data_IF_008404262739
#
_entry.id   IF_008404262739
#
_cell.length_a   1.000
_cell.length_b   1.000
_cell.length_c   1.000
_cell.angle_alpha   90.00
_cell.angle_beta   90.00
_cell.angle_gamma   90.00
#
_symmetry.space_group_name_H-M   'P 1'
#
loop_
_entity.id
_entity.type
_entity.pdbx_description
1 polymer ?
#
# COMPACT_ATOMS: atom_id res chain seq x y z
N UNK A 1 3.08 -3.75 9.92
CA UNK A 1 2.79 -3.92 8.58
C UNK A 1 3.81 -4.36 7.73
N UNK A 2 4.27 -2.67 7.04
CA UNK A 2 5.07 -2.65 5.97
C UNK A 2 6.56 -3.67 6.68
N UNK A 3 6.92 -3.46 7.23
CA UNK A 3 8.61 -4.30 7.97
C UNK A 3 8.52 -5.11 7.56
N UNK A 4 7.30 -5.75 8.45
CA UNK A 4 7.36 -7.35 8.41
C UNK A 4 7.11 -8.09 6.93
N UNK A 5 6.03 -7.59 5.98
CA UNK A 5 5.93 -7.94 5.24
C UNK A 5 6.96 -7.59 4.09
N UNK A 6 7.71 -6.55 3.94
CA UNK A 6 9.42 -6.04 3.04
C UNK A 6 10.67 -7.20 3.47
N UNK A 7 10.41 -7.57 5.17
CA UNK A 7 11.18 -8.71 5.66
C UNK A 7 11.06 -10.01 5.15
N UNK A 8 10.18 -10.28 5.26
CA UNK A 8 9.40 -12.08 4.81
C UNK A 8 9.37 -12.01 3.12
N UNK A 9 9.53 -11.10 2.41
CA UNK A 9 9.38 -10.82 1.18
C UNK A 9 11.07 -11.09 0.57
N UNK A 10 12.14 -10.61 1.27
CA UNK A 10 13.56 -10.33 1.06
C UNK A 10 13.56 -9.03 0.30
N UNK A 11 12.82 -8.16 -0.07
CA UNK A 11 13.14 -6.99 -0.68
C UNK A 11 13.93 -5.95 -0.08
N UNK A 12 14.87 -5.31 -0.70
CA UNK A 12 15.60 -4.10 -0.50
C UNK A 12 15.12 -2.86 -0.30
N UNK A 13 15.02 -1.52 0.88
CA UNK A 13 14.36 -0.34 0.64
C UNK A 13 15.76 0.01 -0.59
N UNK A 14 16.76 0.36 -0.60
CA UNK A 14 17.52 0.63 -1.81
C UNK A 14 17.01 0.89 -2.93
N UNK A 15 17.19 2.28 -3.54
CA UNK A 15 17.06 2.91 -4.51
C UNK A 15 17.22 2.63 -5.57
N UNK A 16 17.94 1.49 -6.12
CA UNK A 16 17.95 0.90 -7.06
C UNK A 16 16.73 -0.44 -7.08
N UNK A 17 16.12 -0.91 -6.15
CA UNK A 17 15.12 -2.26 -6.16
C UNK A 17 13.45 -1.69 -6.00
N UNK A 18 12.84 -2.45 -5.83
CA UNK A 18 11.34 -2.19 -6.09
C UNK A 18 10.49 -1.00 -5.83
N UNK A 19 11.56 -0.30 -4.57
CA UNK A 19 11.37 1.14 -3.88
C UNK A 19 11.55 1.83 -4.88
N UNK A 20 12.35 2.01 -5.86
CA UNK A 20 13.33 3.09 -6.28
C UNK A 20 12.48 3.97 -6.47
N UNK A 21 11.29 4.22 -7.25
CA UNK A 21 10.41 5.05 -7.60
C UNK A 21 10.08 5.98 -5.87
N UNK A 22 10.24 5.21 -5.22
CA UNK A 22 9.36 5.72 -3.43
C UNK A 22 10.35 6.46 -2.62
N UNK A 23 11.53 6.08 -3.14
CA UNK A 23 12.85 6.85 -2.07
C UNK A 23 13.57 5.69 -0.86
N UNK A 24 14.31 5.35 -0.87
CA UNK A 24 14.72 4.71 0.75
C UNK A 24 13.94 5.17 2.16
N UNK A 25 14.16 6.88 1.82
CA UNK A 25 13.69 7.61 2.99
C UNK A 25 12.48 7.59 3.57
N UNK A 26 11.40 7.37 2.37
CA UNK A 26 9.74 7.29 2.67
C UNK A 26 9.64 5.92 3.17
N UNK A 27 10.24 4.42 2.72
CA UNK A 27 10.07 3.36 2.96
C UNK A 27 10.15 3.32 4.53
N UNK A 28 11.39 3.23 4.82
CA UNK A 28 12.44 3.76 6.40
C UNK A 28 11.08 4.40 7.48
N UNK A 29 10.61 6.12 6.42
CA UNK A 29 9.86 6.43 7.72
C UNK A 29 8.40 5.38 7.92
N UNK A 30 8.04 5.14 6.97
CA UNK A 30 6.31 4.38 7.09
C UNK A 30 7.40 2.86 8.01
N UNK A 31 8.23 2.21 7.90
CA UNK A 31 8.66 0.97 9.01
C UNK A 31 8.50 1.50 10.15
N UNK A 32 9.08 2.82 10.53
CA UNK A 32 9.45 3.26 11.73
C UNK A 32 7.75 3.93 12.27
N UNK A 33 6.53 3.68 11.68
CA UNK A 33 5.60 4.28 11.82
C UNK A 33 5.06 6.12 11.53
N UNK A 34 5.92 6.72 10.60
CA UNK A 34 6.17 7.98 10.18
C UNK A 34 3.86 8.02 9.67
N UNK A 35 3.08 8.93 10.33
CA UNK A 35 1.69 9.17 9.83
C UNK A 35 1.81 9.78 8.43
N UNK A 36 2.78 10.77 8.57
CA UNK A 36 2.79 11.79 7.13
C UNK A 36 3.62 10.75 6.15
N UNK A 37 2.46 10.05 4.80
CA UNK A 37 3.38 10.03 3.33
C UNK A 37 2.15 10.07 2.19
N UNK A 38 2.66 10.54 1.54
CA UNK A 38 2.68 10.73 -0.05
C UNK A 38 0.99 9.52 -0.04
N UNK A 39 -0.29 9.73 -0.34
CA UNK A 39 -0.85 8.36 -0.50
C UNK A 39 -0.48 7.68 -2.04
N UNK A 40 -0.17 8.32 -3.15
CA UNK A 40 0.88 7.66 -3.77
C UNK A 40 1.48 6.72 -3.32
N UNK A 41 2.64 7.28 -2.45
CA UNK A 41 3.79 6.26 -1.95
C UNK A 41 3.40 5.10 -1.27
N UNK A 42 2.31 5.68 -0.65
CA UNK A 42 1.71 4.15 -0.03
C UNK A 42 1.86 3.19 -0.76
N UNK A 43 0.34 3.60 -1.75
CA UNK A 43 -0.06 2.92 -2.72
C UNK A 43 1.01 1.95 -3.47
N UNK A 44 2.02 2.43 -4.31
CA UNK A 44 2.78 2.02 -4.86
C UNK A 44 3.58 0.98 -3.78
N UNK A 45 3.97 1.07 -2.41
CA UNK A 45 4.72 0.17 -1.58
C UNK A 45 3.83 -0.77 -1.58
N UNK A 46 2.46 -1.12 -0.93
CA UNK A 46 1.66 -1.81 -0.56
C UNK A 46 1.59 -2.68 -2.25
N UNK A 47 1.32 -1.75 -3.26
CA UNK A 47 1.70 -2.96 -4.86
C UNK A 47 2.72 -4.14 -5.05
N UNK A 48 4.18 -2.87 -4.67
CA UNK A 48 5.37 -3.89 -4.38
C UNK A 48 5.17 -4.96 -3.30
N UNK A 49 4.64 -4.45 -2.24
CA UNK A 49 4.42 -5.74 -1.01
C UNK A 49 3.70 -7.01 -1.66
N UNK A 50 3.13 -6.64 -2.84
CA UNK A 50 1.49 -7.27 -3.35
C UNK A 50 0.57 -7.27 -1.80
N UNK A 51 0.31 -6.51 -1.20
CA UNK A 51 -0.99 -6.06 -0.24
C UNK A 51 -1.87 -5.37 -1.15
N UNK A 52 -2.92 -5.52 -0.69
CA UNK A 52 -4.25 -5.29 -1.07
C UNK A 52 -4.87 -4.32 -0.14
N UNK A 53 -5.70 -3.10 -0.63
CA UNK A 53 -6.58 -2.53 0.48
C UNK A 53 -7.65 -2.79 0.32
N UNK A 54 -8.30 -2.68 2.01
CA UNK A 54 -9.63 -3.79 2.13
C UNK A 54 -10.32 -1.83 2.69
N UNK A 55 -11.25 -0.78 1.75
CA UNK A 55 -11.72 0.36 2.53
C UNK A 55 -13.20 -0.78 2.87
N UNK A 56 -12.82 -0.06 4.76
CA UNK A 56 -14.23 -0.71 5.61
C UNK A 56 -15.16 0.90 5.63
N UNK A 57 -15.97 0.83 4.99
CA UNK A 57 -17.25 1.35 5.38
C UNK A 57 -18.77 0.99 5.56
N UNK A 58 -19.49 2.01 6.41
CA UNK A 58 -20.95 1.30 7.10
C UNK A 58 -21.83 1.26 5.45
N UNK A 59 -21.50 2.34 4.24
CA UNK A 59 -22.21 1.91 3.13
C UNK A 59 -21.60 1.03 2.34
N UNK A 60 -20.41 0.12 2.13
CA UNK A 60 -19.75 -0.68 1.73
C UNK A 60 -20.60 -1.92 0.84
N UNK A 61 -21.68 -2.37 1.83
CA UNK A 61 -22.55 -3.42 1.27
C UNK A 61 -23.39 -3.03 0.41
N UNK A 62 -23.53 -1.76 0.16
CA UNK A 62 -24.67 -0.87 -0.51
C UNK A 62 -24.07 -0.22 -1.67
N UNK A 63 -22.53 0.26 -1.55
CA UNK A 63 -21.47 0.30 -2.83
C UNK A 63 -21.39 -0.80 -3.67
N UNK A 64 -21.05 -2.01 -3.01
CA UNK A 64 -20.58 -3.15 -3.81
C UNK A 64 -21.94 -3.54 -4.94
N UNK A 65 -23.11 -3.69 -4.05
CA UNK A 65 -24.44 -3.58 -4.96
C UNK A 65 -24.96 -2.51 -6.24
N UNK A 66 -24.64 -1.62 -5.84
CA UNK A 66 -24.45 -0.61 -6.58
C UNK A 66 -23.73 -0.89 -8.23
N UNK A 67 -22.42 -0.80 -7.79
CA UNK A 67 -21.72 -0.75 -8.67
C UNK A 67 -21.42 -2.17 -9.26
N UNK A 68 -21.87 -3.40 -8.99
CA UNK A 68 -22.15 -4.62 -9.79
C UNK A 68 -23.32 -4.38 -10.28
N UNK A 69 -24.43 -3.41 -10.15
CA UNK A 69 -25.90 -3.30 -11.13
C UNK A 69 -25.22 -2.12 -12.24
N UNK A 70 -24.33 -1.03 -12.24
CA UNK A 70 -23.97 -0.43 -13.23
C UNK A 70 -23.45 -0.67 -14.07
N UNK A 71 -22.26 -1.90 -13.91
CA UNK A 71 -21.46 -2.77 -15.05
C UNK A 71 -22.32 -3.91 -16.01
N UNK A 72 -23.65 -3.63 -15.52
CA UNK A 72 -24.39 -4.51 -16.31
C UNK A 72 -24.54 -3.99 -17.56
#
# INVERSE_FOLDING_TARGET
>A
MVLFHRKKSWLTPAGAGPFGRVGKNTVYGLEKGRQNVRLENLLKILQVLNIELDFKSPLREEFEREDSSAQG
#
